data_IF_612924372283
#
_entry.id   IF_612924372283
#
_cell.length_a   1.000
_cell.length_b   1.000
_cell.length_c   1.000
_cell.angle_alpha   90.00
_cell.angle_beta   90.00
_cell.angle_gamma   90.00
#
_symmetry.space_group_name_H-M   'P 1'
#
loop_
_entity.id
_entity.type
_entity.pdbx_description
1 polymer ?
#
# COMPACT_ATOMS: atom_id res chain seq x y z
N UNK A 1 -79.91 -24.67 -35.26
CA UNK A 1 -79.53 -25.85 -34.91
C UNK A 1 -78.11 -26.59 -35.25
N UNK A 2 -77.44 -25.89 -34.39
CA UNK A 2 -76.02 -26.90 -34.38
C UNK A 2 -74.80 -26.15 -33.82
N UNK A 3 -74.44 -26.02 -32.64
CA UNK A 3 -73.50 -25.37 -32.01
C UNK A 3 -72.16 -25.90 -32.69
N UNK A 4 -71.32 -25.24 -32.47
CA UNK A 4 -70.01 -25.34 -33.27
C UNK A 4 -69.16 -24.46 -31.87
N UNK A 5 -68.59 -25.67 -31.41
CA UNK A 5 -67.60 -25.67 -30.06
C UNK A 5 -66.12 -24.97 -30.84
N UNK A 6 -65.71 -24.17 -30.20
CA UNK A 6 -64.56 -23.39 -31.06
C UNK A 6 -63.56 -23.93 -29.67
N UNK A 7 -62.44 -24.84 -30.17
CA UNK A 7 -61.11 -25.16 -29.37
C UNK A 7 -60.30 -24.07 -29.45
N UNK A 8 -60.00 -23.42 -28.19
CA UNK A 8 -59.32 -22.59 -27.70
C UNK A 8 -57.94 -23.05 -27.51
N UNK A 9 -56.56 -22.77 -28.61
CA UNK A 9 -55.70 -23.34 -28.14
C UNK A 9 -54.24 -22.85 -27.39
N UNK A 10 -54.76 -22.78 -26.52
CA UNK A 10 -53.54 -22.37 -25.11
C UNK A 10 -52.48 -22.51 -25.67
N UNK A 11 -51.27 -21.91 -26.17
CA UNK A 11 -49.69 -22.10 -26.41
C UNK A 11 -48.81 -21.31 -25.29
N UNK A 12 -48.50 -22.11 -24.39
CA UNK A 12 -47.72 -21.35 -23.10
C UNK A 12 -47.03 -21.44 -23.90
N UNK A 13 -46.10 -20.29 -23.84
CA UNK A 13 -44.46 -20.14 -24.03
C UNK A 13 -43.79 -19.93 -23.05
N UNK A 14 -43.02 -21.43 -22.50
CA UNK A 14 -42.38 -21.39 -21.77
C UNK A 14 -41.12 -20.62 -22.02
N UNK A 15 -40.73 -19.48 -21.51
CA UNK A 15 -39.64 -18.91 -21.61
C UNK A 15 -38.42 -19.42 -20.52
N UNK A 16 -37.67 -19.87 -21.22
CA UNK A 16 -36.28 -20.03 -20.36
C UNK A 16 -35.30 -19.22 -20.39
N UNK A 17 -35.98 -18.45 -19.17
CA UNK A 17 -34.50 -17.36 -18.82
C UNK A 17 -33.43 -18.34 -18.48
N UNK A 18 -32.49 -18.34 -19.39
CA UNK A 18 -31.17 -18.37 -19.36
C UNK A 18 -30.39 -17.71 -18.12
N UNK A 19 -29.99 -17.53 -17.22
CA UNK A 19 -29.12 -16.79 -16.18
C UNK A 19 -28.27 -16.46 -16.77
N UNK A 20 -27.01 -15.74 -17.48
CA UNK A 20 -26.21 -15.60 -17.70
C UNK A 20 -25.76 -15.48 -16.38
N UNK A 21 -25.03 -15.98 -15.52
CA UNK A 21 -24.01 -15.86 -14.15
C UNK A 21 -22.75 -15.79 -15.17
N UNK A 22 -22.59 -13.87 -15.33
CA UNK A 22 -21.41 -13.38 -15.36
C UNK A 22 -20.41 -13.49 -14.69
N UNK A 23 -19.44 -14.36 -14.78
CA UNK A 23 -18.48 -15.07 -13.86
C UNK A 23 -17.82 -13.77 -13.65
N UNK A 24 -17.67 -13.00 -12.06
CA UNK A 24 -16.71 -12.47 -11.87
C UNK A 24 -15.13 -12.48 -11.83
N UNK A 25 -14.58 -12.37 -13.17
CA UNK A 25 -13.05 -12.32 -12.80
C UNK A 25 -12.71 -11.69 -11.46
N UNK A 26 -12.10 -12.25 -10.74
CA UNK A 26 -11.55 -11.11 -9.38
C UNK A 26 -10.34 -10.04 -10.45
N UNK A 27 -11.21 -8.64 -10.05
CA UNK A 27 -10.38 -8.09 -10.27
C UNK A 27 -9.28 -7.51 -9.80
N UNK A 28 -7.98 -7.13 -10.73
CA UNK A 28 -6.80 -6.72 -9.99
C UNK A 28 -7.06 -5.70 -9.12
N UNK A 29 -6.44 -5.70 -7.85
CA UNK A 29 -6.96 -4.50 -6.94
C UNK A 29 -6.12 -3.55 -7.67
N UNK A 30 -6.92 -2.07 -8.18
CA UNK A 30 -5.87 -0.96 -8.79
C UNK A 30 -4.87 -0.62 -7.78
N UNK A 31 -4.20 0.20 -8.68
CA UNK A 31 -3.17 0.72 -7.58
C UNK A 31 -3.28 1.92 -7.08
N UNK A 32 -2.69 1.81 -5.69
CA UNK A 32 -3.20 2.88 -4.66
C UNK A 32 -1.88 3.80 -4.94
N UNK A 33 -1.67 4.85 -3.28
CA UNK A 33 -0.75 5.18 -2.89
C UNK A 33 -0.84 5.47 -0.87
N UNK A 34 0.58 4.81 -0.55
CA UNK A 34 0.53 4.33 0.81
C UNK A 34 1.58 5.29 1.63
N UNK A 35 0.85 5.86 2.60
CA UNK A 35 2.67 6.60 3.06
C UNK A 35 2.74 5.70 4.53
N UNK A 36 3.73 4.99 4.97
CA UNK A 36 3.77 4.16 6.59
C UNK A 36 4.62 5.74 7.23
N UNK A 37 4.35 5.49 8.16
CA UNK A 37 4.67 6.62 9.22
C UNK A 37 5.77 5.31 10.43
N UNK A 38 6.90 5.80 10.34
CA UNK A 38 8.09 4.74 11.35
C UNK A 38 8.51 6.06 12.04
N UNK A 39 8.05 5.50 13.60
CA UNK A 39 9.00 6.31 14.95
C UNK A 39 9.61 5.77 15.67
N UNK A 40 9.90 4.46 15.53
CA UNK A 40 10.72 3.53 16.42
C UNK A 40 11.31 2.71 15.77
N UNK A 41 12.57 2.52 16.60
CA UNK A 41 13.59 1.41 15.99
C UNK A 41 13.55 0.44 16.90
N UNK A 42 11.84 -0.51 17.41
CA UNK A 42 12.03 -1.66 17.33
C UNK A 42 12.04 -2.36 16.08
N UNK A 43 12.82 -3.38 16.29
CA UNK A 43 13.23 -4.64 15.49
C UNK A 43 11.62 -5.13 15.09
N UNK A 44 10.43 -5.12 15.88
CA UNK A 44 9.45 -5.54 15.46
C UNK A 44 8.74 -4.53 14.61
N UNK A 45 8.55 -3.50 14.88
CA UNK A 45 7.80 -2.45 13.78
C UNK A 45 8.57 -2.33 12.84
N UNK A 46 9.70 -2.04 12.76
CA UNK A 46 10.95 -1.98 11.52
C UNK A 46 10.80 -3.17 10.63
N UNK A 47 10.65 -4.38 11.02
CA UNK A 47 10.34 -5.80 9.99
C UNK A 47 8.70 -5.70 9.68
N UNK A 48 7.93 -4.76 10.24
CA UNK A 48 6.73 -4.78 10.08
C UNK A 48 6.88 -3.79 8.82
N UNK A 49 6.83 -2.84 8.56
CA UNK A 49 7.09 -1.70 7.48
C UNK A 49 7.76 -3.06 6.40
N UNK A 50 9.02 -3.42 6.69
CA UNK A 50 9.14 -4.22 4.97
C UNK A 50 8.62 -5.25 5.09
N UNK A 51 8.00 -6.18 5.42
CA UNK A 51 7.23 -7.17 5.14
C UNK A 51 5.88 -6.57 4.58
N UNK A 52 5.21 -5.09 4.98
CA UNK A 52 4.29 -4.41 4.73
C UNK A 52 4.46 -3.83 2.92
N UNK A 53 5.91 -3.47 2.74
CA UNK A 53 6.51 -3.31 1.72
C UNK A 53 6.45 -4.04 0.38
N UNK A 54 6.75 -5.46 0.69
CA UNK A 54 6.85 -6.61 0.48
C UNK A 54 5.69 -7.37 -0.51
N UNK A 55 4.53 -6.99 0.44
CA UNK A 55 2.98 -7.92 0.92
C UNK A 55 2.26 -6.62 -0.48
N UNK A 56 2.63 -5.54 -0.13
CA UNK A 56 1.78 -4.83 -1.01
C UNK A 56 2.26 -4.87 -2.27
N UNK A 57 3.65 -4.62 -2.62
CA UNK A 57 4.01 -4.92 -4.08
C UNK A 57 4.12 -6.20 -4.35
N UNK A 58 4.03 -7.33 -4.35
CA UNK A 58 3.61 -8.56 -4.48
C UNK A 58 1.77 -8.21 -4.84
N UNK A 59 1.38 -8.03 -4.57
CA UNK A 59 -0.20 -8.01 -4.82
C UNK A 59 -0.66 -6.81 -5.78
N UNK A 60 -0.20 -5.48 -5.54
CA UNK A 60 0.03 -4.73 -6.35
C UNK A 60 1.43 -4.34 -7.15
N UNK A 61 2.14 -4.44 -7.69
CA UNK A 61 3.37 -3.91 -7.92
C UNK A 61 3.42 -2.30 -8.05
N UNK A 62 2.33 -2.14 -8.87
CA UNK A 62 2.45 -0.29 -9.31
C UNK A 62 2.29 0.68 -8.09
N UNK A 63 1.99 0.01 -6.97
CA UNK A 63 1.51 0.99 -5.88
C UNK A 63 2.50 1.38 -5.13
N UNK A 64 2.39 3.29 -5.40
CA UNK A 64 3.30 3.85 -4.75
C UNK A 64 4.04 3.76 -3.07
N UNK A 65 4.54 3.49 -2.27
CA UNK A 65 4.93 3.27 -1.19
C UNK A 65 6.07 4.24 -1.29
N UNK A 66 5.23 5.31 0.25
CA UNK A 66 6.56 6.01 0.63
C UNK A 66 6.47 5.61 2.43
N UNK A 67 8.06 4.83 3.05
CA UNK A 67 7.92 5.26 4.51
C UNK A 67 8.88 6.65 4.89
N UNK A 68 8.14 7.06 5.66
CA UNK A 68 8.60 8.22 6.03
C UNK A 68 9.13 7.91 7.83
N UNK A 69 10.22 8.52 8.09
CA UNK A 69 11.25 8.27 9.14
C UNK A 69 11.22 9.41 10.05
N UNK A 70 10.93 9.18 11.33
CA UNK A 70 11.14 10.79 12.21
C UNK A 70 11.87 10.18 13.84
N UNK A 71 12.14 10.40 14.48
CA UNK A 71 12.19 10.40 15.80
C UNK A 71 13.58 9.08 15.78
N UNK A 72 12.97 7.80 16.77
CA UNK A 72 13.90 6.44 16.46
C UNK A 72 13.79 5.56 15.28
N UNK A 73 12.68 6.22 14.44
CA UNK A 73 12.42 5.72 13.25
C UNK A 73 13.04 5.77 12.10
N UNK A 74 14.37 6.73 12.20
CA UNK A 74 15.60 6.99 11.56
C UNK A 74 16.46 5.47 11.25
N UNK A 75 16.38 5.05 12.60
CA UNK A 75 17.35 3.98 12.76
C UNK A 75 17.19 2.93 11.19
N UNK A 76 16.08 2.76 11.01
CA UNK A 76 15.80 1.70 9.78
C UNK A 76 16.95 1.64 8.47
N UNK A 77 16.86 3.05 8.34
CA UNK A 77 18.11 3.05 7.29
C UNK A 77 19.42 3.61 7.34
N UNK A 78 19.78 3.44 8.76
CA UNK A 78 21.29 3.19 9.03
C UNK A 78 21.99 2.03 9.04
N UNK A 79 22.71 1.62 8.64
CA UNK A 79 23.50 0.57 8.57
C UNK A 79 23.99 -0.20 9.63
N UNK A 80 24.46 0.65 10.76
CA UNK A 80 24.86 0.49 11.93
C UNK A 80 23.74 -0.02 13.04
N UNK A 81 22.32 0.47 12.55
CA UNK A 81 21.17 0.63 13.51
C UNK A 81 20.00 -0.32 13.22
N UNK A 82 20.28 -0.67 12.01
CA UNK A 82 18.54 -1.47 11.93
C UNK A 82 19.12 -3.25 11.62
N UNK A 83 18.31 -3.78 11.71
CA UNK A 83 18.15 -5.29 11.83
C UNK A 83 17.95 -5.65 10.71
N UNK A 84 17.22 -4.83 9.56
CA UNK A 84 16.52 -4.97 8.22
C UNK A 84 17.36 -4.85 7.22
N UNK A 85 18.51 -4.62 7.32
CA UNK A 85 19.58 -3.94 6.43
C UNK A 85 19.37 -4.47 4.93
N UNK A 86 19.44 -5.91 4.57
CA UNK A 86 19.52 -6.26 3.46
C UNK A 86 17.93 -6.27 3.28
N UNK A 87 16.78 -6.02 3.50
CA UNK A 87 15.69 -6.23 2.78
C UNK A 87 15.29 -4.79 2.88
N UNK A 88 16.12 -3.99 3.29
CA UNK A 88 15.50 -2.40 3.35
C UNK A 88 16.57 -2.09 1.95
N UNK A 89 17.57 -2.48 1.47
CA UNK A 89 18.22 -2.24 0.82
C UNK A 89 17.40 -2.84 -0.61
N UNK A 90 16.81 -4.00 -0.84
CA UNK A 90 15.70 -4.41 -1.82
C UNK A 90 14.81 -4.01 -1.69
N UNK A 91 13.92 -3.01 -0.78
CA UNK A 91 12.93 -2.05 -0.73
C UNK A 91 13.23 -0.89 -1.36
N UNK A 92 14.50 -0.70 -1.21
CA UNK A 92 15.18 0.67 -1.89
C UNK A 92 15.20 0.75 -3.76
N UNK A 93 15.70 -0.44 -3.66
CA UNK A 93 15.77 -0.61 -4.94
C UNK A 93 14.76 -1.10 -5.91
N UNK A 94 13.42 -0.89 -5.42
CA UNK A 94 11.84 -0.51 -6.39
C UNK A 94 11.56 0.14 -6.64
N UNK A 95 10.84 0.52 -7.59
CA UNK A 95 10.24 1.81 -8.36
C UNK A 95 9.57 2.50 -7.47
N UNK A 96 8.46 1.59 -7.40
CA UNK A 96 7.84 2.59 -6.47
C UNK A 96 7.80 2.48 -4.86
N UNK A 97 8.64 2.35 -4.33
CA UNK A 97 9.27 2.40 -2.71
C UNK A 97 10.26 3.47 -2.88
N UNK A 98 9.56 4.74 -1.47
CA UNK A 98 10.48 5.67 -1.24
C UNK A 98 10.39 6.26 0.19
N UNK A 99 11.73 6.18 0.68
CA UNK A 99 12.45 6.26 1.77
C UNK A 99 12.72 7.93 2.26
N UNK A 100 11.77 8.53 3.41
CA UNK A 100 11.88 9.62 3.38
C UNK A 100 12.50 9.99 5.06
N UNK A 101 13.23 10.61 5.36
CA UNK A 101 14.32 11.03 6.79
C UNK A 101 13.69 12.58 7.06
N UNK A 102 12.74 12.40 8.87
CA UNK A 102 12.69 14.14 9.16
C UNK A 102 13.78 14.84 9.25
N UNK A 103 14.37 16.10 8.84
CA UNK A 103 16.00 16.77 8.74
C UNK A 103 15.83 16.87 10.05
N UNK A 104 14.69 17.30 11.25
CA UNK A 104 14.70 17.49 12.03
C UNK A 104 15.06 16.34 13.06
N UNK A 105 14.75 15.49 12.77
CA UNK A 105 14.78 14.55 13.60
C UNK A 105 16.43 13.79 13.63
N UNK A 106 17.22 13.78 12.08
CA UNK A 106 18.86 14.09 12.11
C UNK A 106 19.84 14.75 13.24
N UNK A 107 18.89 16.06 13.09
CA UNK A 107 19.97 17.18 13.59
C UNK A 107 19.61 16.92 14.96
N UNK A 108 18.58 16.68 15.98
CA UNK A 108 18.18 16.22 17.29
C UNK A 108 18.85 15.13 17.61
N UNK A 109 19.22 14.07 16.73
CA UNK A 109 20.16 13.38 16.37
C UNK A 109 21.29 12.83 16.51
N UNK A 110 21.82 14.24 15.81
CA UNK A 110 23.04 14.50 15.65
C UNK A 110 23.94 13.67 14.15
N UNK A 111 22.89 12.66 13.28
CA UNK A 111 23.13 12.33 12.28
C UNK A 111 23.30 12.93 11.39
N UNK A 112 24.60 12.34 10.54
CA UNK A 112 24.89 13.13 8.93
C UNK A 112 24.07 12.27 7.73
N UNK A 113 23.65 13.24 7.35
CA UNK A 113 22.98 12.11 5.88
C UNK A 113 24.06 11.05 5.53
N UNK A 114 25.39 10.85 5.52
CA UNK A 114 25.48 10.25 4.81
C UNK A 114 26.05 9.07 5.79
N UNK A 115 25.51 9.20 6.79
CA UNK A 115 25.10 7.34 7.85
C UNK A 115 23.70 6.84 7.28
N UNK A 116 23.24 7.17 6.08
CA UNK A 116 22.00 6.71 5.47
C UNK A 116 22.28 5.79 4.78
N UNK A 117 21.37 5.13 4.13
CA UNK A 117 21.30 4.09 3.32
C UNK A 117 21.55 5.19 2.03
N UNK A 118 22.54 4.99 0.68
CA UNK A 118 22.24 5.54 -0.50
C UNK A 118 20.92 5.58 -0.87
N UNK A 119 20.47 6.68 -2.03
CA UNK A 119 18.49 6.61 -2.40
C UNK A 119 17.90 6.83 -1.18
N UNK A 120 18.08 6.96 -0.12
CA UNK A 120 17.26 7.54 1.61
C UNK A 120 17.09 9.44 0.69
N UNK A 121 15.66 9.72 1.01
CA UNK A 121 15.80 10.71 0.56
C UNK A 121 15.56 11.77 2.44
N UNK A 122 15.43 13.15 2.35
CA UNK A 122 15.16 13.43 3.13
C UNK A 122 13.87 14.65 2.72
N UNK A 123 13.54 14.91 4.29
CA UNK A 123 12.41 15.80 3.89
C UNK A 123 12.63 16.81 5.15
N UNK A 124 12.11 18.04 5.42
CA UNK A 124 12.69 19.60 6.40
C UNK A 124 11.40 19.06 7.60
N UNK A 125 10.41 18.70 7.37
CA UNK A 125 9.44 17.79 8.24
C UNK A 125 9.05 16.50 8.42
N UNK A 126 8.95 15.38 8.72
CA UNK A 126 8.49 14.11 8.65
C UNK A 126 6.71 13.99 8.83
N UNK A 127 6.26 15.06 9.98
CA UNK A 127 4.90 15.20 9.89
C UNK A 127 4.21 15.61 9.05
N UNK A 128 5.06 16.99 8.61
CA UNK A 128 4.72 17.96 7.38
C UNK A 128 4.18 16.96 6.07
N UNK A 129 5.37 16.11 5.69
CA UNK A 129 5.26 15.16 5.03
C UNK A 129 4.22 14.17 4.58
N UNK A 130 4.19 13.54 6.32
CA UNK A 130 2.49 12.50 6.42
C UNK A 130 1.49 13.35 5.75
N UNK A 131 1.25 14.74 6.30
CA UNK A 131 -0.24 15.30 6.48
C UNK A 131 0.30 16.35 4.49
N UNK A 132 0.97 16.15 4.13
CA UNK A 132 1.08 16.60 2.54
C UNK A 132 0.54 15.10 1.74
N UNK A 133 1.03 14.20 2.45
CA UNK A 133 0.39 12.96 1.11
C UNK A 133 -0.79 12.61 1.59
N UNK A 134 -1.54 12.61 2.92
CA UNK A 134 -2.68 12.22 2.99
C UNK A 134 -3.52 13.69 1.96
N UNK A 135 -2.95 14.89 2.20
CA UNK A 135 -3.99 15.59 1.42
C UNK A 135 -3.79 15.61 -0.01
N UNK A 136 -3.04 15.08 -0.11
CA UNK A 136 -2.76 14.43 -1.71
C UNK A 136 -3.55 13.21 -2.04
N UNK A 137 -4.24 12.54 -1.28
CA UNK A 137 -5.03 11.15 -1.59
C UNK A 137 -4.43 10.03 -0.99
N UNK A 138 -3.27 10.03 -0.19
CA UNK A 138 -2.67 8.62 0.19
C UNK A 138 -3.02 8.52 1.34
N UNK A 139 -3.66 6.82 1.15
CA UNK A 139 -3.73 6.02 2.59
C UNK A 139 -2.79 6.29 3.58
N UNK A 140 -2.73 6.30 4.88
CA UNK A 140 -1.72 6.10 5.94
C UNK A 140 -1.98 4.87 6.88
N UNK A 141 -0.57 4.47 7.33
CA UNK A 141 -0.87 3.29 7.97
C UNK A 141 0.59 3.73 8.69
N UNK A 142 -0.06 3.90 10.31
CA UNK A 142 1.37 3.74 11.41
C UNK A 142 1.85 2.23 11.46
N UNK A 143 3.12 2.27 11.69
CA UNK A 143 3.84 1.31 12.07
C UNK A 143 4.04 1.10 13.59
N UNK A 144 3.18 0.06 13.88
CA UNK A 144 3.54 -0.53 15.01
C UNK A 144 3.12 -1.76 15.17
N UNK A 145 3.75 -3.16 16.30
CA UNK A 145 3.79 -4.27 16.02
C UNK A 145 2.66 -4.57 17.11
#
# INVERSE_FOLDING_TARGET
MKQAIGASLVVVVCGVLAAVVAGQTPSRPQPYKVVFDLTSDDPLDQGAVVRWLREVGSVNPETDMEVVMYGRGVALVMPERTSQLEEVKQAIAKPHVTFKVCEISLRNQKVDKNQLLPNVGTVPDGIGEIVAKQKSGWGYIKAIH
#
